data_IF_962670125747
#
_entry.id   IF_962670125747
#
_cell.length_a   1.000
_cell.length_b   1.000
_cell.length_c   1.000
_cell.angle_alpha   90.00
_cell.angle_beta   90.00
_cell.angle_gamma   90.00
#
_symmetry.space_group_name_H-M   'P 1'
#
loop_
_entity.id
_entity.type
_entity.pdbx_description
1 polymer ?
#
# COMPACT_ATOMS: atom_id res chain seq x y z
N UNK A 1 10.52 1.26 -12.03
CA UNK A 1 9.56 0.87 -12.46
C UNK A 1 8.43 0.86 -12.33
N UNK A 2 7.27 1.10 -13.03
CA UNK A 2 5.86 0.46 -11.82
C UNK A 2 5.77 -0.81 -11.51
N UNK A 3 6.01 -1.54 -12.49
CA UNK A 3 5.75 -3.32 -12.27
C UNK A 3 6.81 -3.49 -10.50
N UNK A 4 7.78 -3.18 -10.80
CA UNK A 4 8.62 -3.68 -9.20
C UNK A 4 7.82 -2.59 -8.25
N UNK A 5 7.48 -1.57 -8.48
CA UNK A 5 6.64 -0.79 -7.43
C UNK A 5 5.31 -1.49 -6.89
N UNK A 6 4.80 -1.92 -7.82
CA UNK A 6 3.50 -3.00 -7.71
C UNK A 6 3.66 -4.12 -6.81
N UNK A 7 4.59 -4.72 -7.11
CA UNK A 7 4.84 -6.11 -6.84
C UNK A 7 5.54 -5.89 -5.35
N UNK A 8 6.14 -4.85 -4.77
CA UNK A 8 6.73 -4.78 -4.15
C UNK A 8 5.24 -4.34 -2.97
N UNK A 9 4.80 -3.61 -3.56
CA UNK A 9 3.17 -2.85 -2.52
C UNK A 9 2.94 -4.39 -2.44
N UNK A 10 2.12 -5.02 -3.05
CA UNK A 10 1.51 -6.46 -2.76
C UNK A 10 1.89 -6.73 -2.36
N UNK A 11 3.36 -6.96 -1.90
CA UNK A 11 3.78 -7.92 -0.87
C UNK A 11 3.67 -7.59 0.20
N UNK A 12 4.23 -6.50 0.49
CA UNK A 12 4.41 -5.22 1.58
C UNK A 12 2.50 -5.96 1.93
N UNK A 13 1.73 -5.39 1.36
CA UNK A 13 0.74 -5.10 1.83
C UNK A 13 -0.26 -7.09 2.52
N UNK A 14 0.57 -8.15 1.65
CA UNK A 14 0.02 -9.06 1.94
C UNK A 14 0.87 -9.97 3.36
N UNK A 15 1.73 -9.36 3.39
CA UNK A 15 2.58 -9.44 4.63
C UNK A 15 2.02 -9.01 5.66
N UNK A 16 1.35 -7.29 5.68
CA UNK A 16 0.86 -6.74 7.06
C UNK A 16 -0.63 -7.32 7.13
N UNK A 17 -1.20 -7.71 6.33
CA UNK A 17 -2.70 -7.94 6.60
C UNK A 17 -2.53 -9.15 6.96
N UNK A 18 -1.26 -9.80 6.51
CA UNK A 18 -1.62 -11.46 6.30
C UNK A 18 -2.41 -12.47 5.83
N UNK A 19 -2.38 -11.67 4.39
CA UNK A 19 -3.39 -12.32 3.30
C UNK A 19 -2.11 -13.08 2.13
N UNK A 20 -3.16 -13.93 1.48
CA UNK A 20 -2.26 -14.08 0.14
C UNK A 20 -2.39 -13.12 -1.14
N UNK A 21 -0.92 -13.07 -1.15
CA UNK A 21 -0.82 -12.05 -2.50
C UNK A 21 -1.08 -12.00 -3.64
N UNK A 22 -1.71 -13.37 -3.72
CA UNK A 22 -2.45 -13.83 -4.95
C UNK A 22 -3.61 -13.31 -5.31
N UNK A 23 -4.02 -12.71 -4.11
CA UNK A 23 -5.48 -12.61 -4.12
C UNK A 23 -5.59 -10.91 -3.95
N UNK A 24 -4.27 -10.12 -4.34
CA UNK A 24 -4.46 -8.14 -4.05
C UNK A 24 -4.07 -8.33 -5.79
N UNK A 25 -5.01 -6.81 -6.03
CA UNK A 25 -5.20 -6.40 -7.37
C UNK A 25 -5.05 -4.90 -7.28
N UNK A 26 -4.41 -4.37 -7.84
CA UNK A 26 -4.02 -3.16 -8.02
C UNK A 26 -6.00 -2.32 -7.70
N UNK A 27 -7.11 -3.48 -7.94
CA UNK A 27 -8.15 -2.51 -7.65
C UNK A 27 -9.06 -3.15 -6.31
N UNK A 28 -7.95 -3.52 -5.62
CA UNK A 28 -8.50 -3.81 -4.54
C UNK A 28 -8.27 -2.74 -3.05
N UNK A 29 -9.71 -2.68 -2.68
CA UNK A 29 -9.72 -2.06 -1.61
C UNK A 29 -9.40 -2.35 -0.17
N UNK A 30 -8.22 -1.67 0.49
CA UNK A 30 -7.78 -1.89 1.64
C UNK A 30 -8.76 -2.42 2.70
N UNK A 31 -9.45 -1.81 3.13
CA UNK A 31 -10.89 -2.03 3.65
C UNK A 31 -12.17 -3.02 3.52
N UNK A 32 -12.24 -2.48 2.40
CA UNK A 32 -13.69 -3.16 1.84
C UNK A 32 -13.15 -4.65 0.89
N UNK A 33 -12.52 -5.22 0.43
CA UNK A 33 -12.09 -5.94 -0.27
C UNK A 33 -10.84 -6.68 0.82
N UNK A 34 -9.75 -6.14 1.35
CA UNK A 34 -8.64 -6.84 2.15
C UNK A 34 -9.12 -7.16 3.69
N UNK A 35 -10.32 -6.59 4.25
CA UNK A 35 -10.77 -6.47 5.50
C UNK A 35 -9.74 -5.61 6.17
N UNK A 36 -8.67 -4.54 6.15
CA UNK A 36 -8.34 -4.12 6.92
C UNK A 36 -9.21 -3.38 7.46
N UNK A 37 -9.04 -3.00 9.34
CA UNK A 37 -9.41 -2.05 9.94
C UNK A 37 -8.34 -0.37 9.76
N UNK A 38 -8.78 0.22 10.87
CA UNK A 38 -7.84 1.38 11.44
C UNK A 38 -6.86 1.64 11.63
N UNK A 39 -6.91 0.31 12.42
CA UNK A 39 -4.98 -0.04 12.65
C UNK A 39 -4.52 -0.45 11.71
N UNK A 40 -5.07 -1.63 11.06
CA UNK A 40 -3.97 -2.35 9.94
C UNK A 40 -3.42 -1.05 8.58
N UNK A 41 -4.72 -0.38 8.57
CA UNK A 41 -4.42 0.59 7.48
C UNK A 41 -2.92 1.20 8.32
N UNK A 42 -3.08 1.59 9.49
CA UNK A 42 -1.70 2.80 10.00
C UNK A 42 -0.55 2.23 9.75
N UNK A 43 -0.35 0.46 9.97
CA UNK A 43 0.40 -0.53 10.01
C UNK A 43 1.08 -0.17 8.85
N UNK A 44 -0.24 -0.88 7.84
CA UNK A 44 0.31 -0.74 6.13
C UNK A 44 1.02 0.52 6.10
N UNK A 45 0.48 1.31 6.18
CA UNK A 45 1.52 2.75 5.61
C UNK A 45 2.76 3.01 6.10
N UNK A 46 2.92 2.62 7.71
CA UNK A 46 3.73 2.46 8.29
C UNK A 46 5.21 1.45 7.28
N UNK A 47 4.49 0.45 7.18
CA UNK A 47 5.41 -1.07 6.16
C UNK A 47 5.78 -0.29 4.84
N UNK A 48 4.72 0.39 3.97
CA UNK A 48 5.21 1.19 3.51
C UNK A 48 6.32 2.56 3.29
N UNK A 49 6.29 3.02 3.81
CA UNK A 49 7.18 3.96 4.35
C UNK A 49 8.31 3.20 4.61
N UNK A 50 8.15 2.70 5.48
CA UNK A 50 9.66 1.33 5.49
C UNK A 50 10.32 0.97 4.14
N UNK A 51 9.52 0.37 3.83
CA UNK A 51 9.61 -0.77 1.97
C UNK A 51 10.56 0.47 1.02
N UNK A 52 9.62 1.53 1.23
CA UNK A 52 10.43 2.58 0.00
C UNK A 52 10.91 3.60 0.44
N UNK A 53 11.26 4.23 1.88
CA UNK A 53 12.31 5.20 2.29
C UNK A 53 11.32 6.08 2.35
N UNK A 54 10.06 6.58 2.19
CA UNK A 54 9.53 7.32 1.96
C UNK A 54 8.42 8.07 3.13
N UNK A 55 7.81 9.14 2.98
CA UNK A 55 6.96 9.41 4.13
C UNK A 55 5.49 9.76 3.47
N UNK A 56 4.55 9.14 4.47
CA UNK A 56 3.35 9.39 3.33
C UNK A 56 2.69 9.91 5.20
N UNK A 57 2.36 11.10 4.87
CA UNK A 57 1.77 11.66 5.99
C UNK A 57 0.14 11.69 6.36
N UNK A 58 -0.39 12.11 7.48
CA UNK A 58 -1.98 11.48 7.34
C UNK A 58 -2.76 11.65 6.47
N UNK A 59 -2.49 13.06 6.06
CA UNK A 59 -3.28 13.56 5.33
C UNK A 59 -3.23 13.18 3.72
N UNK A 60 -2.15 12.37 3.58
CA UNK A 60 -2.12 12.16 2.23
C UNK A 60 -2.48 10.61 2.66
N UNK A 61 -1.92 9.84 3.65
CA UNK A 61 -2.42 8.27 3.76
C UNK A 61 -4.39 8.20 3.76
N UNK A 62 -4.55 8.82 4.24
CA UNK A 62 -6.36 8.62 4.43
C UNK A 62 -6.61 8.80 3.23
N UNK A 63 -6.18 9.32 1.78
CA UNK A 63 -6.64 9.04 0.40
C UNK A 63 -5.96 8.01 -0.02
N UNK A 64 -5.13 7.17 0.60
CA UNK A 64 -4.88 5.74 0.07
C UNK A 64 -6.29 5.04 0.23
N UNK A 65 -7.01 4.35 -0.66
CA UNK A 65 -8.27 3.51 -0.63
C UNK A 65 -7.74 2.59 -1.16
N UNK A 66 -6.90 2.26 -2.64
CA UNK A 66 -6.51 1.47 -2.91
C UNK A 66 -5.09 0.96 -3.04
N UNK A 67 -5.14 -0.53 -3.47
CA UNK A 67 -3.49 -1.20 -3.76
C UNK A 67 -3.23 0.08 -5.04
N UNK A 68 -3.52 0.18 -6.17
CA UNK A 68 -3.74 1.48 -7.18
C UNK A 68 -3.03 2.69 -6.32
N UNK A 69 -4.15 3.24 -5.65
CA UNK A 69 -3.34 4.53 -5.05
C UNK A 69 -2.26 4.49 -4.10
N UNK A 70 -1.81 3.47 -3.61
CA UNK A 70 -0.77 3.40 -3.24
C UNK A 70 0.42 3.38 -3.89
N UNK A 71 0.43 2.58 -4.82
CA UNK A 71 1.01 2.37 -6.02
C UNK A 71 1.45 3.71 -6.38
N UNK A 72 0.46 4.63 -7.30
CA UNK A 72 0.51 5.98 -7.73
C UNK A 72 1.06 6.76 -7.08
N UNK A 73 0.96 6.75 -5.60
CA UNK A 73 1.82 7.28 -4.33
C UNK A 73 3.29 7.46 -4.59
N UNK A 74 3.21 6.19 -4.36
CA UNK A 74 5.00 5.88 -4.24
C UNK A 74 5.80 5.92 -5.58
N UNK A 75 5.09 5.93 -6.39
CA UNK A 75 5.59 6.31 -8.16
C UNK A 75 6.02 7.91 -7.81
N UNK A 76 5.42 8.28 -7.47
CA UNK A 76 5.18 9.66 -7.36
C UNK A 76 6.71 10.36 -6.58
N UNK A 77 6.68 9.86 -5.71
CA UNK A 77 7.36 10.38 -4.30
C UNK A 77 9.06 9.96 -4.51
N UNK A 78 8.70 8.40 -5.21
CA UNK A 78 10.48 7.85 -4.64
C UNK A 78 11.13 7.72 -6.25
N UNK A 79 9.99 8.28 -7.27
CA UNK A 79 10.51 8.15 -8.85
C UNK A 79 11.23 9.58 -9.03
N UNK A 80 12.42 9.37 -8.86
CA UNK A 80 13.43 11.00 -8.93
C UNK A 80 13.35 11.19 -10.34
#
# INVERSE_FOLDING_TARGET
MSDNIEQKIKKTVAETLRIDEGTISLESKFVDDLGADSLDLVELMMAIEAAFECDIPDDKASKIATVADAVKYVETHINA
#
